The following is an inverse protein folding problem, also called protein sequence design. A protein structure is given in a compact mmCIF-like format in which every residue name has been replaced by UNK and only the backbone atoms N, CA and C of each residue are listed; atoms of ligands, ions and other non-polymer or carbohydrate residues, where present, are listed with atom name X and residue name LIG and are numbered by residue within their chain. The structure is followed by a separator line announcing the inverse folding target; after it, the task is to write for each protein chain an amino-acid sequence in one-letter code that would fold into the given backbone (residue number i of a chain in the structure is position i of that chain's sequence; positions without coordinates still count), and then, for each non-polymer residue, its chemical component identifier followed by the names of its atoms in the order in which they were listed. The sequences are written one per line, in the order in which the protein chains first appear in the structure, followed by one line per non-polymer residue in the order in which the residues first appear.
data_IF_843068144518
#
_entry.id   IF_843068144518
#
_cell.length_a   1.000
_cell.length_b   1.000
_cell.length_c   1.000
_cell.angle_alpha   90.00
_cell.angle_beta   90.00
_cell.angle_gamma   90.00
#
_symmetry.space_group_name_H-M   'P 1'
#
loop_
_entity.id
_entity.type
_entity.pdbx_description
1 polymer ?
#
# COMPACT_ATOMS: atom_id res chain seq x y z
N UNK A 1 -13.52 3.42 15.40
CA UNK A 1 -14.78 1.71 15.18
C UNK A 1 -15.92 1.80 15.89
N UNK A 2 -17.17 0.98 15.09
CA UNK A 2 -17.70 1.30 16.38
C UNK A 2 -18.06 0.43 16.99
N UNK A 3 -17.34 -0.62 17.26
CA UNK A 3 -16.78 -1.74 18.45
C UNK A 3 -16.36 -0.82 19.64
N UNK A 4 -15.69 0.27 19.69
CA UNK A 4 -15.02 0.86 20.70
C UNK A 4 -15.96 2.03 20.67
N UNK A 5 -16.77 2.49 20.53
CA UNK A 5 -17.89 3.98 20.89
C UNK A 5 -17.38 5.16 19.77
N UNK A 6 -16.65 4.49 18.78
CA UNK A 6 -16.03 5.20 17.94
C UNK A 6 -14.58 5.45 17.94
N UNK A 7 -14.08 6.48 19.06
CA UNK A 7 -13.34 7.24 19.40
C UNK A 7 -11.91 6.74 19.97
N UNK A 8 -10.85 6.65 19.90
CA UNK A 8 -9.97 5.96 20.56
C UNK A 8 -8.83 7.01 20.68
N UNK A 9 -8.43 7.47 19.86
CA UNK A 9 -7.38 8.41 20.02
C UNK A 9 -8.02 10.07 19.17
N UNK A 10 -7.35 10.80 19.84
CA UNK A 10 -7.42 12.32 19.39
C UNK A 10 -6.29 13.40 18.80
N UNK A 11 -6.52 13.88 18.10
CA UNK A 11 -5.34 14.73 17.89
C UNK A 11 -5.41 16.29 18.93
N UNK A 12 -4.28 16.25 19.39
CA UNK A 12 -4.06 17.44 20.45
C UNK A 12 -4.61 18.83 18.80
N UNK A 13 -5.11 19.93 19.43
CA UNK A 13 -5.49 21.07 19.18
C UNK A 13 -4.45 21.59 18.00
N UNK A 14 -3.38 21.64 19.22
CA UNK A 14 -1.82 22.46 18.70
C UNK A 14 -0.71 21.50 18.10
N UNK A 15 -1.20 20.07 18.13
CA UNK A 15 -0.24 19.42 17.47
C UNK A 15 -0.88 18.02 16.34
N UNK A 16 -1.49 18.92 15.33
CA UNK A 16 -2.84 18.48 14.50
C UNK A 16 -1.62 17.85 13.51
N UNK A 17 -1.74 16.47 12.71
CA UNK A 17 -0.90 15.69 11.73
C UNK A 17 -1.35 14.42 11.09
N UNK A 18 -1.81 14.70 9.89
CA UNK A 18 -1.85 14.14 8.76
C UNK A 18 -1.95 12.82 8.89
N UNK A 19 -0.70 12.54 9.55
CA UNK A 19 -0.14 11.07 9.11
C UNK A 19 -0.50 10.35 10.33
N UNK A 20 -0.98 10.46 11.57
CA UNK A 20 -1.56 10.40 12.79
C UNK A 20 -2.74 10.10 12.92
N UNK A 21 -3.57 9.12 14.00
CA UNK A 21 -4.77 8.78 14.81
C UNK A 21 -4.86 9.60 16.04
N UNK A 22 -3.93 10.15 16.34
CA UNK A 22 -3.26 11.12 17.61
C UNK A 22 -3.22 9.87 18.71
N UNK A 23 -3.34 10.98 20.20
CA UNK A 23 -2.61 10.40 21.20
C UNK A 23 -4.28 9.76 22.12
N UNK A 24 -4.05 8.48 22.72
CA UNK A 24 -5.38 7.97 23.70
C UNK A 24 -5.86 9.16 23.99
N UNK A 25 -7.27 8.66 23.89
CA UNK A 25 -8.11 9.21 25.19
C UNK A 25 -8.28 9.26 26.56
N UNK A 26 -8.40 9.84 27.57
CA UNK A 26 -8.64 9.32 28.62
C UNK A 26 -9.69 8.38 29.57
N UNK A 27 -8.89 7.42 29.79
CA UNK A 27 -9.77 5.90 30.46
C UNK A 27 -9.41 5.56 29.01
N UNK A 28 -8.64 5.45 27.69
CA UNK A 28 -8.70 4.19 26.81
C UNK A 28 -7.04 3.93 26.97
N UNK A 29 -6.80 2.69 26.99
CA UNK A 29 -5.38 2.01 27.12
C UNK A 29 -5.28 1.46 25.75
N UNK A 30 -4.11 1.47 25.00
CA UNK A 30 -3.73 1.04 24.08
C UNK A 30 -2.67 -0.48 23.95
N UNK A 31 -2.68 -0.84 23.05
CA UNK A 31 -1.30 -2.05 23.44
C UNK A 31 -1.00 -2.87 22.19
N UNK A 32 0.36 -2.73 21.86
CA UNK A 32 1.10 -3.57 20.77
C UNK A 32 1.11 -4.87 20.62
N UNK A 33 1.18 -5.66 19.70
CA UNK A 33 1.33 -6.96 19.84
C UNK A 33 2.78 -7.14 19.31
N UNK A 34 3.84 -8.39 19.41
CA UNK A 34 5.06 -8.51 19.08
C UNK A 34 5.11 -8.00 17.24
N UNK A 35 3.52 -8.34 16.75
CA UNK A 35 3.14 -8.23 15.80
C UNK A 35 2.99 -7.27 15.09
N UNK A 36 2.63 -6.05 16.09
CA UNK A 36 2.35 -4.61 15.80
C UNK A 36 0.98 -4.75 15.61
N UNK A 37 -0.22 -5.67 15.47
CA UNK A 37 -1.67 -5.52 16.56
C UNK A 37 -1.84 -4.38 17.22
N UNK A 38 -2.69 -3.73 16.84
CA UNK A 38 -3.22 -2.87 17.69
C UNK A 38 -4.68 -3.06 18.56
N UNK A 39 -4.37 -3.53 19.96
CA UNK A 39 -5.08 -3.69 21.20
C UNK A 39 -5.71 -2.98 21.95
N UNK A 40 -6.89 -2.67 22.09
CA UNK A 40 -7.56 -1.31 22.69
C UNK A 40 -8.52 -2.17 23.93
N UNK A 41 -8.45 -1.41 25.48
CA UNK A 41 -9.04 -1.79 26.33
C UNK A 41 -9.86 -0.41 26.62
N UNK A 42 -11.16 -0.28 26.46
CA UNK A 42 -11.83 0.98 26.90
C UNK A 42 -13.19 0.85 27.76
N UNK A 43 -13.74 1.55 28.59
CA UNK A 43 -15.18 1.25 29.46
C UNK A 43 -16.14 1.55 27.95
N UNK A 44 -16.21 1.73 26.36
CA UNK A 44 -16.63 2.06 25.60
C UNK A 44 -16.48 0.69 24.87
N UNK A 45 -16.26 -0.62 24.88
CA UNK A 45 -15.78 -1.42 23.92
C UNK A 45 -17.24 -2.26 24.15
N UNK A 46 -17.61 -3.04 22.50
CA UNK A 46 -18.77 -3.91 22.39
C UNK A 46 -18.44 -4.73 23.29
N UNK A 47 -19.82 -5.23 23.88
CA UNK A 47 -20.00 -6.44 24.93
C UNK A 47 -19.94 -7.88 24.00
N UNK A 48 -20.77 -7.79 22.77
CA UNK A 48 -20.64 -8.78 21.73
C UNK A 48 -21.06 -8.82 20.86
N UNK A 49 -20.94 -9.34 19.79
CA UNK A 49 -21.43 -9.14 18.08
C UNK A 49 -22.90 -10.03 18.62
N UNK A 50 -24.06 -9.62 17.78
CA UNK A 50 -25.62 -10.05 18.00
C UNK A 50 -25.51 -11.17 17.39
N UNK A 51 -25.91 -12.19 18.15
CA UNK A 51 -25.99 -13.96 18.10
C UNK A 51 -24.92 -14.38 17.19
N UNK A 52 -23.30 -13.74 17.78
CA UNK A 52 -22.34 -14.43 17.15
C UNK A 52 -20.97 -14.74 18.33
N UNK A 53 -21.20 -15.07 19.06
CA UNK A 53 -20.57 -15.53 19.79
C UNK A 53 -19.01 -16.11 19.21
N UNK A 54 -18.85 -16.57 18.53
CA UNK A 54 -17.81 -16.91 17.96
C UNK A 54 -17.10 -15.57 17.33
N UNK A 55 -17.67 -14.82 16.52
CA UNK A 55 -16.57 -14.11 16.09
C UNK A 55 -16.54 -13.25 17.13
N UNK A 56 -17.19 -12.88 18.62
CA UNK A 56 -17.64 -12.14 19.55
C UNK A 56 -15.43 -12.50 20.39
N UNK A 57 -15.55 -13.85 20.53
CA UNK A 57 -14.55 -14.76 21.20
C UNK A 57 -12.80 -14.33 20.32
N UNK A 58 -13.73 -14.56 19.11
CA UNK A 58 -12.12 -14.06 18.38
C UNK A 58 -11.41 -12.11 18.39
N UNK A 59 -12.36 -11.67 18.43
CA UNK A 59 -11.92 -10.36 19.01
C UNK A 59 -11.81 -9.69 20.04
N UNK A 60 -12.78 -10.21 21.12
CA UNK A 60 -12.63 -9.70 22.27
C UNK A 60 -12.01 -10.53 23.34
N UNK A 61 -10.67 -10.77 23.67
CA UNK A 61 -9.75 -11.34 24.41
C UNK A 61 -10.39 -11.30 26.05
N UNK A 62 -10.37 -12.94 26.72
CA UNK A 62 -11.00 -13.32 28.00
C UNK A 62 -10.25 -11.82 29.17
N UNK A 63 -8.96 -11.06 28.70
CA UNK A 63 -8.19 -10.02 29.36
C UNK A 63 -8.30 -8.68 29.18
N UNK A 64 -10.04 -8.96 28.41
CA UNK A 64 -10.40 -7.71 28.42
C UNK A 64 -10.08 -6.37 27.06
N UNK A 65 -8.89 -7.20 26.41
CA UNK A 65 -8.66 -6.19 25.42
C UNK A 65 -9.18 -6.59 23.84
N UNK A 66 -9.57 -5.69 22.92
CA UNK A 66 -10.24 -5.55 22.20
C UNK A 66 -8.78 -5.91 20.66
N UNK A 67 -9.08 -6.73 19.96
CA UNK A 67 -8.53 -6.99 18.72
C UNK A 67 -8.94 -5.95 17.70
N UNK A 68 -8.71 -4.92 17.17
CA UNK A 68 -8.77 -4.27 16.09
C UNK A 68 -8.40 -4.80 14.73
N UNK A 69 -7.49 -5.95 14.64
CA UNK A 69 -7.65 -6.28 13.03
C UNK A 69 -6.57 -5.47 12.37
N UNK A 70 -6.24 -3.90 13.11
CA UNK A 70 -5.43 -2.83 12.01
C UNK A 70 -3.88 -3.25 13.27
N UNK A 71 -2.87 -3.31 12.26
CA UNK A 71 -1.65 -2.98 12.59
C UNK A 71 -1.72 -1.33 12.98
N UNK A 72 -0.04 -0.92 13.35
CA UNK A 72 0.46 0.03 13.81
C UNK A 72 1.39 0.25 15.28
N UNK A 73 1.75 1.53 15.28
CA UNK A 73 2.63 1.55 15.97
C UNK A 73 2.69 3.05 16.94
N UNK A 74 3.22 3.60 18.43
CA UNK A 74 3.38 4.45 19.05
C UNK A 74 4.59 5.04 18.23
N UNK A 75 4.41 6.72 18.03
CA UNK A 75 5.52 7.38 17.57
C UNK A 75 6.01 8.10 18.62
N UNK A 76 7.29 8.58 18.38
CA UNK A 76 7.80 9.94 19.72
C UNK A 76 7.51 10.42 20.29
N UNK A 77 6.27 10.75 20.25
CA UNK A 77 5.14 12.31 20.35
C UNK A 77 4.20 11.05 20.99
N UNK A 78 3.75 10.16 21.23
CA UNK A 78 3.34 9.53 21.91
C UNK A 78 1.82 9.00 20.77
N UNK A 79 1.51 9.34 19.33
CA UNK A 79 0.64 9.11 18.61
C UNK A 79 0.84 8.00 17.94
N UNK A 80 -0.46 6.98 18.06
CA UNK A 80 -0.79 6.30 17.17
C UNK A 80 -0.81 6.40 15.75
N UNK A 81 0.10 5.23 15.04
CA UNK A 81 -0.27 5.18 13.87
C UNK A 81 -0.59 4.21 13.38
N UNK A 82 -1.69 3.96 12.22
CA UNK A 82 -1.94 2.74 11.22
C UNK A 82 -1.43 2.59 10.39
N UNK A 83 -1.17 1.63 10.44
CA UNK A 83 -0.02 1.24 8.69
C UNK A 83 -0.68 0.88 7.67
N UNK A 84 -1.54 -0.53 8.04
CA UNK A 84 -2.32 -1.88 7.59
C UNK A 84 -3.27 -2.28 8.09
N UNK A 85 -3.83 -3.74 8.11
CA UNK A 85 -4.59 -4.20 8.69
C UNK A 85 -3.26 -5.18 9.08
N UNK A 86 -3.55 -6.04 10.13
CA UNK A 86 -2.48 -6.77 10.71
C UNK A 86 -2.21 -8.28 9.87
N UNK A 87 -3.25 -8.24 9.32
CA UNK A 87 -2.69 -9.96 8.68
C UNK A 87 -2.58 -9.68 7.36
N UNK A 88 -2.47 -8.48 6.68
CA UNK A 88 -1.45 -8.07 5.32
C UNK A 88 -0.15 -7.10 5.74
N UNK A 89 0.51 -6.78 6.93
CA UNK A 89 1.75 -6.87 7.11
C UNK A 89 2.63 -8.07 7.51
N UNK A 90 3.09 -7.73 6.43
CA UNK A 90 4.95 -8.91 5.91
C UNK A 90 5.52 -8.47 6.69
N UNK A 91 6.56 -8.87 6.36
CA UNK A 91 8.33 -8.91 6.29
C UNK A 91 9.20 -9.04 5.66
N UNK A 92 10.39 -8.27 5.10
CA UNK A 92 11.30 -8.56 4.35
C UNK A 92 11.68 -9.55 4.27
N UNK A 93 12.29 -10.36 4.02
CA UNK A 93 13.39 -11.79 3.74
C UNK A 93 14.74 -11.53 3.12
N UNK A 94 15.72 -11.52 3.58
CA UNK A 94 17.39 -11.56 3.02
C UNK A 94 17.34 -10.27 2.55
N UNK A 95 18.27 -10.19 2.33
CA UNK A 95 19.12 -8.28 1.91
C UNK A 95 19.34 -7.51 2.86
N UNK A 96 19.78 -6.47 2.66
CA UNK A 96 19.83 -5.54 3.64
C UNK A 96 19.00 -5.00 4.69
N UNK A 97 17.47 -5.63 4.38
CA UNK A 97 16.37 -5.20 5.03
C UNK A 97 15.60 -6.51 5.63
N UNK A 98 16.40 -7.37 6.08
CA UNK A 98 15.93 -8.65 6.41
C UNK A 98 15.35 -8.05 7.73
N UNK A 99 14.34 -8.82 7.90
CA UNK A 99 13.29 -8.52 8.85
C UNK A 99 12.29 -7.26 9.07
N UNK A 100 12.69 -6.38 8.18
CA UNK A 100 12.25 -4.78 8.05
C UNK A 100 10.76 -4.96 7.81
N UNK A 101 9.64 -4.30 8.48
CA UNK A 101 8.49 -4.43 8.01
C UNK A 101 8.10 -3.98 6.85
N UNK A 102 7.28 -4.23 6.38
CA UNK A 102 6.83 -4.31 4.72
C UNK A 102 4.87 -3.98 5.38
N UNK A 103 4.68 -2.89 5.51
CA UNK A 103 3.29 -2.54 5.18
C UNK A 103 2.59 -2.00 3.90
N UNK A 104 2.24 -2.74 3.17
CA UNK A 104 1.64 -2.67 1.72
C UNK A 104 0.70 -1.50 1.29
N UNK A 105 -0.27 -1.25 2.35
CA UNK A 105 -1.12 -0.64 1.43
C UNK A 105 -0.81 1.08 2.28
N UNK A 106 0.16 1.36 2.93
CA UNK A 106 0.41 2.69 4.06
C UNK A 106 1.54 3.00 2.35
N UNK A 107 2.35 1.91 1.88
CA UNK A 107 3.04 2.53 0.65
C UNK A 107 2.57 2.72 -0.50
N UNK A 108 1.15 2.26 -0.71
CA UNK A 108 -0.02 2.44 -1.91
C UNK A 108 -0.67 3.58 -1.80
N UNK A 109 -1.19 3.68 -0.64
CA UNK A 109 -1.89 5.16 -0.01
C UNK A 109 -1.04 5.96 -0.32
N UNK A 110 0.45 6.33 -0.42
CA UNK A 110 1.13 7.29 -0.19
C UNK A 110 1.33 7.81 -1.54
N UNK A 111 1.60 6.46 -2.29
CA UNK A 111 1.65 6.64 -4.20
C UNK A 111 0.25 7.40 -4.20
N UNK A 112 -0.72 6.93 -4.03
CA UNK A 112 -1.92 7.68 -4.59
C UNK A 112 -2.31 9.10 -3.60
N UNK A 113 -1.25 9.60 -2.97
CA UNK A 113 -1.52 10.88 -2.92
C UNK A 113 -1.50 12.06 -4.28
N UNK A 114 -0.25 11.05 -4.58
CA UNK A 114 -0.01 12.08 -6.38
C UNK A 114 -1.20 12.10 -7.22
N UNK A 115 -1.39 13.08 -8.07
CA UNK A 115 -2.60 12.49 -8.77
C UNK A 115 -2.33 12.04 -10.26
N UNK A 116 -0.98 11.45 -10.26
CA UNK A 116 -0.76 10.61 -11.87
C UNK A 116 -0.91 10.00 -11.09
N UNK A 117 -1.24 8.89 -9.77
CA UNK A 117 -1.18 7.48 -9.62
C UNK A 117 -3.02 6.92 -9.09
N UNK A 118 -3.54 6.55 -10.14
CA UNK A 118 -3.98 6.07 -9.71
C UNK A 118 -4.41 4.88 -8.47
N UNK A 119 -4.30 3.56 -8.95
CA UNK A 119 -3.74 2.60 -8.05
C UNK A 119 -2.29 2.02 -7.95
N UNK A 120 -1.95 1.46 -7.12
CA UNK A 120 -0.54 0.75 -6.63
C UNK A 120 -0.69 -0.64 -5.68
N UNK A 121 -0.30 -1.48 -6.61
CA UNK A 121 0.23 -2.89 -5.55
C UNK A 121 1.26 -3.47 -5.62
N UNK A 122 1.80 -3.00 -3.89
CA UNK A 122 2.88 -3.35 -3.65
C UNK A 122 3.53 -4.59 -3.19
N UNK A 123 4.71 -5.16 -3.24
CA UNK A 123 5.11 -6.67 -3.08
C UNK A 123 6.25 -6.63 -2.31
N UNK A 124 6.76 -7.57 -0.98
CA UNK A 124 7.34 -7.78 -0.48
C UNK A 124 7.53 -8.45 0.55
N UNK A 125 6.54 -9.13 0.98
CA UNK A 125 6.26 -10.19 2.03
C UNK A 125 7.42 -11.53 1.93
N UNK A 126 7.88 -11.84 2.67
CA UNK A 126 8.64 -12.45 2.13
C UNK A 126 10.27 -12.63 0.74
N UNK A 127 10.45 -11.09 0.58
CA UNK A 127 10.98 -11.06 -0.58
C UNK A 127 12.22 -10.07 0.08
N UNK A 128 13.54 -10.14 -0.44
CA UNK A 128 14.54 -9.15 0.12
C UNK A 128 14.03 -7.47 -0.08
N UNK A 129 13.36 -6.99 -0.65
CA UNK A 129 13.09 -5.79 -0.88
C UNK A 129 11.49 -5.61 -1.78
N UNK A 130 11.01 -3.98 -1.38
CA UNK A 130 9.82 -3.93 -2.09
C UNK A 130 9.59 -3.33 -3.70
N UNK A 131 8.76 -4.04 -4.47
CA UNK A 131 8.61 -3.56 -5.57
C UNK A 131 7.03 -3.04 -6.28
N UNK A 132 6.71 -2.44 -7.13
CA UNK A 132 5.26 -2.07 -7.31
C UNK A 132 4.91 -2.17 -8.89
N UNK A 133 3.42 -2.39 -8.46
CA UNK A 133 3.21 -2.31 -9.67
C UNK A 133 2.68 -0.90 -9.53
N UNK A 134 2.69 0.10 -10.74
CA UNK A 134 1.75 1.61 -10.82
C UNK A 134 0.57 1.55 -11.97
N UNK A 135 -0.81 2.12 -11.33
CA UNK A 135 -1.71 2.48 -12.76
C UNK A 135 -1.17 3.82 -12.70
N UNK A 136 -1.63 4.52 -13.91
CA UNK A 136 -1.43 5.93 -13.88
C UNK A 136 -2.43 6.27 -14.15
N UNK A 137 -3.11 7.48 -13.46
CA UNK A 137 -4.74 8.28 -13.60
C UNK A 137 -4.43 8.68 -15.29
N UNK A 138 -5.61 8.56 -16.25
CA UNK A 138 -5.19 8.98 -17.62
C UNK A 138 -6.05 9.98 -17.66
N UNK A 139 -6.76 10.52 -16.98
CA UNK A 139 -6.93 11.74 -17.16
C UNK A 139 -5.75 13.25 -16.83
N UNK A 140 -5.51 12.89 -15.44
CA UNK A 140 -4.12 13.81 -14.96
C UNK A 140 -3.41 13.46 -15.62
N UNK A 141 -2.76 12.42 -16.08
CA UNK A 141 -1.34 12.31 -16.80
C UNK A 141 -2.02 12.49 -18.09
N UNK A 142 -2.74 12.39 -18.71
CA UNK A 142 -3.66 12.90 -20.25
C UNK A 142 -3.23 14.87 -20.18
N UNK A 143 -3.64 14.85 -19.16
CA UNK A 143 -3.67 16.67 -19.34
C UNK A 143 -2.16 17.04 -18.97
N UNK A 144 -1.77 16.23 -18.06
CA UNK A 144 0.10 16.21 -18.44
C UNK A 144 0.98 16.09 -19.47
N UNK A 145 0.57 14.99 -20.30
CA UNK A 145 1.41 15.21 -21.60
C UNK A 145 0.84 15.73 -22.23
N UNK A 146 -0.61 16.55 -22.64
CA UNK A 146 -1.26 17.37 -23.56
C UNK A 146 -0.20 18.57 -23.53
N UNK A 147 -0.03 19.32 -22.10
CA UNK A 147 0.24 20.39 -21.71
C UNK A 147 2.35 20.32 -22.15
N UNK A 148 2.47 19.37 -22.44
CA UNK A 148 4.01 18.86 -23.20
C UNK A 148 4.46 18.68 -24.54
N UNK A 149 2.60 18.67 -25.11
CA UNK A 149 2.72 18.54 -26.58
C UNK A 149 2.86 16.80 -26.56
N UNK A 150 2.98 15.89 -25.88
CA UNK A 150 3.41 14.79 -26.17
C UNK A 150 1.80 13.69 -26.75
N UNK A 151 1.80 13.43 -28.17
CA UNK A 151 0.84 12.33 -28.74
C UNK A 151 0.98 11.19 -28.35
N UNK A 152 -0.69 10.68 -27.62
CA UNK A 152 -0.83 9.31 -27.39
C UNK A 152 -2.31 9.13 -27.86
N UNK A 153 -2.40 7.55 -28.05
CA UNK A 153 -3.27 6.82 -28.68
C UNK A 153 -4.89 6.49 -27.45
N UNK A 154 -3.85 5.92 -26.45
CA UNK A 154 -4.64 5.60 -25.35
C UNK A 154 -4.03 5.32 -24.27
N UNK A 155 -4.46 4.78 -23.19
CA UNK A 155 -3.72 4.37 -21.69
C UNK A 155 -2.58 3.81 -21.94
N UNK A 156 -2.59 2.26 -23.18
CA UNK A 156 -1.61 1.85 -22.95
C UNK A 156 -0.20 2.26 -23.62
N UNK A 157 -0.80 3.02 -24.45
CA UNK A 157 0.88 3.91 -25.03
C UNK A 157 1.01 4.76 -24.26
N UNK A 158 0.13 5.92 -23.15
CA UNK A 158 0.53 6.90 -22.52
C UNK A 158 1.46 6.34 -21.54
N UNK A 159 1.02 4.94 -20.92
CA UNK A 159 1.62 4.52 -19.87
C UNK A 159 3.05 3.93 -19.84
N UNK A 160 3.01 3.74 -21.22
CA UNK A 160 4.52 3.02 -21.64
C UNK A 160 5.22 4.22 -21.72
N UNK A 161 5.35 5.50 -22.40
CA UNK A 161 5.59 6.52 -23.02
C UNK A 161 7.02 7.14 -21.59
N UNK A 162 8.45 7.02 -22.26
CA UNK A 162 9.94 7.13 -20.84
C UNK A 162 9.08 8.34 -20.17
N UNK A 163 8.50 9.74 -20.81
CA UNK A 163 8.41 10.54 -19.94
C UNK A 163 7.45 10.10 -18.59
N UNK A 164 6.31 9.55 -18.77
CA UNK A 164 5.79 9.05 -18.25
C UNK A 164 5.96 8.31 -17.02
N UNK A 165 6.65 7.41 -17.45
CA UNK A 165 7.86 6.20 -16.34
C UNK A 165 8.44 7.57 -15.46
N UNK A 166 9.40 8.16 -15.82
CA UNK A 166 9.86 9.07 -15.42
C UNK A 166 9.40 10.26 -14.15
N UNK A 167 7.99 10.57 -14.79
CA UNK A 167 6.49 11.35 -13.70
C UNK A 167 6.75 10.31 -12.85
N UNK A 168 6.64 8.99 -12.82
CA UNK A 168 6.32 8.05 -11.65
C UNK A 168 6.76 7.83 -11.16
N UNK A 169 8.31 7.73 -11.45
CA UNK A 169 9.50 7.52 -10.69
C UNK A 169 9.68 8.73 -9.82
N UNK A 170 9.74 9.84 -10.29
CA UNK A 170 9.62 10.97 -9.19
C UNK A 170 8.53 10.94 -7.97
N UNK A 171 7.49 10.50 -8.39
CA UNK A 171 6.30 9.84 -7.25
C UNK A 171 7.15 9.43 -6.52
N UNK A 172 7.81 8.43 -6.90
CA UNK A 172 8.37 6.79 -5.62
C UNK A 172 9.31 6.87 -5.48
N UNK A 173 10.14 7.67 -5.71
CA UNK A 173 11.32 8.70 -4.70
C UNK A 173 10.93 9.93 -3.78
N UNK A 174 9.70 10.32 -4.11
CA UNK A 174 9.03 11.03 -2.95
C UNK A 174 8.65 10.40 -1.60
N UNK A 175 7.75 8.85 -2.25
CA UNK A 175 7.32 8.33 -1.25
C UNK A 175 8.01 7.88 0.04
N UNK A 176 9.45 7.23 -1.01
CA UNK A 176 11.12 7.05 -0.70
C UNK A 176 11.75 7.90 0.63
N UNK A 177 11.88 8.54 0.03
CA UNK A 177 11.89 10.11 0.60
C UNK A 177 11.52 10.11 2.58
N UNK A 178 9.92 10.43 2.03
CA UNK A 178 9.14 10.33 2.96
C UNK A 178 9.26 8.72 4.08
N UNK A 179 9.16 7.88 3.54
CA UNK A 179 9.21 6.97 4.47
C UNK A 179 11.15 6.45 5.11
N UNK A 180 11.80 6.97 4.45
CA UNK A 180 13.06 7.02 5.24
C UNK A 180 13.15 7.64 6.18
N UNK A 181 12.19 8.99 6.55
CA UNK A 181 12.14 9.57 8.17
C UNK A 181 12.07 8.51 8.96
N UNK A 182 11.02 7.50 8.58
CA UNK A 182 10.69 6.37 9.82
C UNK A 182 11.62 5.50 9.93
N UNK A 183 11.78 4.98 10.95
CA UNK A 183 13.05 3.55 11.01
C UNK A 183 12.18 2.67 10.70
N UNK A 184 10.85 2.74 11.81
CA UNK A 184 10.37 1.53 11.31
C UNK A 184 9.80 1.40 9.63
N UNK A 185 9.39 2.23 9.02
CA UNK A 185 8.71 2.24 7.72
C UNK A 185 10.12 2.36 6.61
N UNK A 186 11.25 2.53 6.88
CA UNK A 186 12.24 2.45 5.89
C UNK A 186 12.93 1.77 5.17
N UNK A 187 12.34 0.17 5.87
CA UNK A 187 12.34 -1.01 5.10
C UNK A 187 11.28 -0.82 3.60
N UNK A 188 10.07 -0.61 3.97
CA UNK A 188 9.28 -0.78 2.89
C UNK A 188 9.56 0.37 1.30
N UNK A 189 10.61 0.82 1.28
CA UNK A 189 10.82 2.08 0.22
C UNK A 189 11.08 0.64 -1.26
N UNK A 190 10.20 1.40 -1.96
CA UNK A 190 10.22 0.60 -3.57
C UNK A 190 11.71 0.80 -3.79
N UNK A 191 12.42 0.07 -4.78
CA UNK A 191 13.46 -0.25 -5.08
C UNK A 191 13.43 -0.53 -6.85
N UNK A 192 11.98 -0.74 -6.99
CA UNK A 192 12.17 -1.19 -8.47
C UNK A 192 10.37 -1.33 -8.61
N UNK A 193 10.11 -1.07 -9.95
CA UNK A 193 8.58 -1.05 -10.10
C UNK A 193 8.76 -0.71 -11.64
N UNK A 194 7.12 -1.18 -12.37
CA UNK A 194 6.51 -0.97 -13.56
C UNK A 194 5.23 -0.16 -13.42
N UNK A 195 4.94 0.13 -14.48
CA UNK A 195 3.51 1.02 -14.81
C UNK A 195 2.95 0.21 -15.32
N UNK A 196 1.54 -0.64 -15.55
CA UNK A 196 0.94 -1.43 -16.32
C UNK A 196 0.23 -0.95 -17.36
N UNK A 197 0.49 -1.78 -18.02
CA UNK A 197 -0.48 -1.14 -19.69
C UNK A 197 -1.67 -1.39 -20.10
N UNK A 198 -2.73 -1.47 -18.79
CA UNK A 198 -4.19 -1.66 -18.70
C UNK A 198 -4.50 -0.90 -17.14
N UNK A 199 -5.67 -0.59 -16.84
CA UNK A 199 -5.75 -0.45 -15.40
C UNK A 199 -6.00 -1.53 -14.82
N UNK A 200 -6.34 -1.88 -13.77
CA UNK A 200 -7.04 -2.91 -12.86
C UNK A 200 -8.20 -2.47 -12.91
N UNK A 201 -9.38 -3.60 -13.57
CA UNK A 201 -10.57 -3.74 -13.38
C UNK A 201 -11.30 -4.63 -12.28
N UNK A 202 -12.63 -4.48 -12.03
CA UNK A 202 -12.89 -5.54 -10.93
C UNK A 202 -13.73 -6.38 -12.03
N UNK A 203 -14.15 -6.52 -13.47
CA UNK A 203 -14.71 -7.55 -13.74
C UNK A 203 -13.51 -8.35 -14.85
N UNK A 204 -12.26 -7.83 -14.56
CA UNK A 204 -11.23 -9.01 -14.83
C UNK A 204 -11.04 -9.37 -13.59
N UNK A 205 -11.56 -9.20 -12.59
CA UNK A 205 -11.46 -10.25 -10.78
C UNK A 205 -10.29 -9.13 -10.19
N UNK A 206 -9.46 -8.27 -10.98
CA UNK A 206 -8.27 -7.54 -9.95
C UNK A 206 -8.43 -6.91 -8.96
N UNK A 207 -9.97 -6.08 -9.09
CA UNK A 207 -10.79 -5.40 -7.48
C UNK A 207 -12.06 -6.34 -7.06
N UNK A 208 -11.87 -5.63 -5.97
CA UNK A 208 -13.68 -5.75 -5.73
C UNK A 208 -14.48 -4.97 -5.75
N UNK A 209 -16.01 -5.21 -5.81
CA UNK A 209 -16.86 -4.21 -6.47
C UNK A 209 -16.61 -2.91 -5.46
N UNK A 210 -16.41 -3.09 -4.44
CA UNK A 210 -15.76 -1.40 -3.74
C UNK A 210 -14.45 -1.04 -4.33
N UNK A 211 -13.75 -1.73 -5.20
CA UNK A 211 -12.61 -1.69 -5.75
C UNK A 211 -11.48 -0.92 -4.76
N UNK A 212 -11.61 -2.24 -4.30
CA UNK A 212 -10.26 -2.78 -3.31
C UNK A 212 -9.44 -3.85 -4.49
N UNK A 213 -8.09 -3.86 -4.06
CA UNK A 213 -6.59 -4.56 -4.72
C UNK A 213 -7.27 -6.00 -4.08
N UNK A 214 -7.43 -6.55 -5.10
CA UNK A 214 -7.29 -8.36 -4.71
C UNK A 214 -5.81 -8.34 -5.04
N UNK A 215 -4.76 -8.38 -3.78
CA UNK A 215 -3.32 -8.21 -4.49
C UNK A 215 -2.97 -10.02 -4.73
N UNK A 216 -3.57 -10.92 -4.02
CA UNK A 216 -2.87 -12.72 -3.67
C UNK A 216 -3.89 -12.84 -5.31
N UNK A 217 -4.58 -12.36 -5.78
CA UNK A 217 -5.01 -12.52 -7.28
C UNK A 217 -4.34 -11.75 -8.42
N UNK A 218 -3.93 -10.98 -8.19
CA UNK A 218 -3.06 -9.88 -9.34
C UNK A 218 -1.56 -10.13 -9.38
N UNK A 219 -0.78 -10.96 -8.07
CA UNK A 219 0.34 -11.63 -7.97
C UNK A 219 0.48 -13.03 -8.53
N UNK A 220 -0.76 -13.62 -8.28
CA UNK A 220 -0.62 -15.00 -9.33
C UNK A 220 -1.37 -14.47 -10.84
N UNK A 221 -1.92 -13.57 -11.15
CA UNK A 221 -2.23 -13.53 -12.80
C UNK A 221 -1.07 -12.54 -13.29
N UNK A 222 -0.19 -11.52 -12.79
CA UNK A 222 1.21 -11.28 -13.04
C UNK A 222 2.56 -11.75 -12.32
N UNK A 223 2.22 -13.11 -12.39
CA UNK A 223 3.17 -13.59 -11.85
C UNK A 223 4.68 -13.30 -12.82
N UNK A 224 4.40 -13.29 -13.63
CA UNK A 224 5.95 -13.42 -14.77
C UNK A 224 6.05 -11.82 -14.60
N UNK A 225 5.57 -10.93 -14.54
CA UNK A 225 5.91 -9.06 -14.11
C UNK A 225 6.59 -9.20 -12.62
N UNK A 226 6.04 -10.29 -11.93
CA UNK A 226 6.11 -10.30 -9.83
C UNK A 226 7.41 -10.53 -10.38
N UNK A 227 7.84 -11.63 -10.91
CA UNK A 227 9.18 -12.47 -10.74
C UNK A 227 10.29 -11.57 -11.47
N UNK A 228 9.82 -10.63 -12.65
CA UNK A 228 10.85 -10.34 -13.50
C UNK A 228 11.57 -8.61 -12.94
N UNK A 229 10.57 -8.37 -11.74
CA UNK A 229 10.97 -7.26 -10.38
C UNK A 229 11.97 -7.48 -9.67
N UNK A 230 12.14 -8.57 -9.35
CA UNK A 230 13.19 -9.27 -8.77
C UNK A 230 14.29 -10.17 -9.24
N UNK A 231 14.29 -9.95 -10.56
CA UNK A 231 15.24 -10.48 -10.89
C UNK A 231 16.19 -9.14 -11.57
N UNK A 232 17.48 -8.63 -11.35
CA UNK A 232 18.41 -7.65 -11.42
C UNK A 232 18.74 -7.72 -13.03
N UNK A 233 19.20 -8.97 -13.29
CA UNK A 233 19.23 -8.84 -15.11
C UNK A 233 18.14 -8.04 -15.67
N UNK A 234 16.71 -7.97 -15.30
CA UNK A 234 15.66 -8.14 -16.67
C UNK A 234 15.44 -6.34 -16.19
N UNK A 235 15.57 -5.77 -17.20
CA UNK A 235 15.25 -4.19 -17.65
C UNK A 235 14.10 -4.46 -17.78
N UNK A 236 13.46 -4.92 -18.34
CA UNK A 236 11.74 -4.81 -19.33
C UNK A 236 11.08 -6.61 -19.10
N UNK A 237 10.21 -6.70 -19.34
CA UNK A 237 9.05 -8.21 -19.49
C UNK A 237 8.14 -7.67 -20.57
N UNK A 238 7.72 -8.70 -20.93
CA UNK A 238 6.78 -9.35 -22.06
C UNK A 238 5.41 -9.83 -21.59
N UNK A 239 4.60 -8.89 -21.60
CA UNK A 239 3.55 -10.11 -21.23
C UNK A 239 2.18 -9.80 -22.03
N UNK A 240 1.51 -11.05 -22.09
CA UNK A 240 0.07 -10.80 -22.99
C UNK A 240 -1.16 -11.44 -21.92
N UNK A 241 -2.08 -10.01 -21.90
CA UNK A 241 -3.25 -10.33 -20.87
C UNK A 241 -4.58 -10.27 -21.57
N UNK A 242 -5.39 -11.67 -20.86
CA UNK A 242 -6.39 -11.27 -21.45
C UNK A 242 -7.22 -10.44 -21.03
N UNK A 243 -8.39 -9.69 -21.53
CA UNK A 243 -9.29 -8.66 -21.05
C UNK A 243 -10.71 -9.13 -21.28
N UNK A 244 -11.49 -8.76 -20.51
CA UNK A 244 -13.02 -8.31 -20.68
C UNK A 244 -13.33 -7.00 -21.19
N UNK A 245 -13.99 -6.62 -22.31
CA UNK A 245 -14.60 -5.68 -22.62
C UNK A 245 -15.85 -5.27 -21.87
N UNK A 246 -16.25 -4.32 -21.79
CA UNK A 246 -17.99 -3.78 -21.61
C UNK A 246 -18.74 -4.63 -22.32
N UNK A 247 -18.83 -4.70 -23.35
CA UNK A 247 -19.71 -5.45 -24.46
C UNK A 247 -19.78 -7.29 -24.33
N UNK A 248 -19.07 -7.55 -23.14
CA UNK A 248 -18.67 -8.41 -23.05
C UNK A 248 -17.60 -9.81 -23.88
N UNK A 249 -17.47 -9.56 -25.16
CA UNK A 249 -16.06 -9.90 -25.42
C UNK A 249 -14.62 -9.88 -24.56
N UNK A 250 -13.92 -10.86 -25.17
CA UNK A 250 -12.57 -11.05 -24.76
C UNK A 250 -12.00 -10.55 -25.76
N UNK A 251 -10.79 -9.98 -25.44
CA UNK A 251 -8.88 -9.79 -26.48
C UNK A 251 -8.00 -9.93 -25.89
N UNK A 252 -6.80 -9.79 -26.23
CA UNK A 252 -5.60 -9.85 -25.31
C UNK A 252 -4.83 -8.24 -25.96
N UNK A 253 -4.32 -7.92 -25.00
CA UNK A 253 -3.83 -7.11 -24.91
C UNK A 253 -2.09 -7.23 -24.65
N UNK A 254 -1.16 -6.98 -25.43
CA UNK A 254 -0.02 -7.75 -25.38
C UNK A 254 1.14 -6.12 -25.11
N UNK A 255 1.97 -6.45 -24.42
CA UNK A 255 2.76 -4.80 -23.96
C UNK A 255 4.09 -5.66 -23.70
N UNK A 256 5.41 -4.95 -23.95
CA UNK A 256 6.91 -5.04 -23.43
C UNK A 256 6.80 -4.02 -22.37
N UNK A 257 7.07 -4.18 -20.77
CA UNK A 257 6.83 -3.44 -20.18
C UNK A 257 7.99 -3.34 -19.18
N UNK A 258 8.70 -1.85 -19.17
CA UNK A 258 9.79 -1.98 -18.77
C UNK A 258 10.08 -1.53 -17.35
N UNK A 259 10.68 -2.48 -16.66
CA UNK A 259 11.72 -2.27 -15.22
C UNK A 259 11.97 -0.86 -14.83
N UNK A 260 11.45 -0.50 -13.88
CA UNK A 260 12.26 1.35 -13.47
C UNK A 260 13.05 1.05 -12.38
N UNK A 261 14.15 1.36 -11.67
CA UNK A 261 14.86 1.32 -10.36
C UNK A 261 14.44 2.79 -10.08
N UNK A 262 13.89 2.85 -9.11
CA UNK A 262 13.99 4.14 -8.32
C UNK A 262 15.04 4.45 -6.82
N UNK A 263 15.49 5.11 -6.53
CA UNK A 263 15.96 5.64 -5.54
C UNK A 263 15.32 5.75 -3.96
N UNK A 264 16.19 4.65 -3.48
CA UNK A 264 16.25 4.50 -2.37
C UNK A 264 17.08 5.27 -1.48
N UNK A 265 16.38 5.63 -0.21
CA UNK A 265 17.25 6.72 0.80
C UNK A 265 17.96 5.68 2.01
N UNK A 266 18.81 6.41 2.67
CA UNK A 266 18.93 5.41 4.07
C UNK A 266 17.86 5.83 5.05
N UNK A 267 17.62 5.16 5.98
CA UNK A 267 17.19 5.56 6.99
C UNK A 267 17.78 6.69 7.90
N UNK A 268 17.03 7.80 8.02
CA UNK A 268 17.19 9.64 8.78
C UNK A 268 17.28 8.58 10.55
N UNK A 269 19.19 8.74 10.33
CA UNK A 269 19.20 8.19 12.02
C UNK A 269 18.84 9.13 12.85
N UNK A 270 17.99 8.89 13.82
CA UNK A 270 17.57 9.90 14.94
C UNK A 270 18.62 9.93 15.35
N UNK A 271 19.36 11.60 15.66
CA UNK A 271 20.03 12.56 16.58
C UNK A 271 19.49 11.70 18.59
N UNK A 272 20.35 11.28 18.91
CA UNK A 272 20.33 10.75 20.23
C UNK A 272 19.58 12.16 21.04
#
# INVERSE_FOLDING_TARGET
STETAVFVCLQPDHEARADTAGVPIEGIEIRLTDAGEVLVRSPGLLKEYYKDPVATAEVLGADGWYRTGDAGFIDAAGHLKIIDRAKDVGRLAGGANDGAMFAPKYVENKLKFFPYVKEAVAFGDKRERVCAFVNIDIEAVGNWAEKRNLPYGGYAELSQKPEVRELVRECVEKVNADLATDDKLAGSQISRFLVLHKELDADDGELTRTRKVKRGFIAERYRVLVEALYDDARTHQFIETEVAFEDGRRGVVSADLQIVDAKVYPALERAA
#
